data_IF_243924673080
#
_entry.id   IF_243924673080
#
_cell.length_a   1.000
_cell.length_b   1.000
_cell.length_c   1.000
_cell.angle_alpha   90.00
_cell.angle_beta   90.00
_cell.angle_gamma   90.00
#
_symmetry.space_group_name_H-M   'P 1'
#
loop_
_entity.id
_entity.type
_entity.pdbx_description
1 polymer ?
#
# COMPACT_ATOMS: atom_id res chain seq x y z
N UNK A 1 -29.71 -33.64 -1.45
CA UNK A 1 -29.64 -31.73 -2.00
C UNK A 1 -28.14 -31.45 -1.43
N UNK A 2 -27.46 -31.57 -0.58
CA UNK A 2 -26.42 -31.27 0.38
C UNK A 2 -25.52 -31.57 -1.37
N UNK A 3 -25.12 -32.64 -1.42
CA UNK A 3 -24.28 -32.75 -2.89
C UNK A 3 -24.14 -32.06 -3.55
N UNK A 4 -25.45 -31.71 -4.63
CA UNK A 4 -25.45 -30.59 -5.50
C UNK A 4 -25.60 -29.42 -5.13
N UNK A 5 -25.22 -28.97 -3.82
CA UNK A 5 -25.31 -27.72 -3.56
C UNK A 5 -23.45 -27.49 -3.69
N UNK A 6 -22.71 -28.49 -2.83
CA UNK A 6 -21.31 -28.59 -3.12
C UNK A 6 -20.33 -28.68 -4.46
N UNK A 7 -21.34 -29.74 -5.05
CA UNK A 7 -20.57 -29.63 -7.08
C UNK A 7 -21.21 -28.02 -7.43
N UNK A 8 -22.01 -27.51 -7.58
CA UNK A 8 -22.18 -26.29 -8.06
C UNK A 8 -21.31 -25.42 -7.17
N UNK A 9 -21.17 -25.25 -6.21
CA UNK A 9 -20.17 -24.35 -5.33
C UNK A 9 -18.78 -24.53 -6.01
N UNK A 10 -18.24 -25.61 -5.72
CA UNK A 10 -16.82 -26.37 -6.08
C UNK A 10 -17.13 -25.22 -7.68
N UNK A 11 -17.99 -25.73 -9.06
CA UNK A 11 -17.77 -24.91 -10.15
C UNK A 11 -17.35 -23.61 -10.17
N UNK A 12 -18.31 -23.17 -9.30
CA UNK A 12 -18.70 -21.44 -8.98
C UNK A 12 -17.40 -21.07 -8.93
N UNK A 13 -16.78 -21.54 -7.60
CA UNK A 13 -15.19 -21.06 -6.92
C UNK A 13 -14.01 -21.41 -8.20
N UNK A 14 -14.16 -22.08 -8.54
CA UNK A 14 -13.44 -22.67 -10.17
C UNK A 14 -13.28 -22.16 -10.94
N UNK A 15 -14.48 -21.39 -11.53
CA UNK A 15 -14.91 -21.00 -12.74
C UNK A 15 -14.30 -19.27 -12.39
N UNK A 16 -14.64 -18.82 -11.03
CA UNK A 16 -14.13 -16.93 -10.46
C UNK A 16 -12.75 -17.32 -10.56
N UNK A 17 -12.25 -18.54 -9.75
CA UNK A 17 -10.16 -18.50 -9.64
C UNK A 17 -9.82 -18.21 -10.87
N UNK A 18 -10.55 -19.19 -12.26
CA UNK A 18 -9.79 -19.16 -13.21
C UNK A 18 -10.56 -17.41 -14.10
N UNK A 19 -11.27 -17.00 -14.23
CA UNK A 19 -11.55 -15.92 -14.47
C UNK A 19 -10.93 -14.21 -14.01
N UNK A 20 -10.83 -14.50 -12.98
CA UNK A 20 -9.31 -13.72 -11.91
C UNK A 20 -7.99 -13.78 -12.64
N UNK A 21 -7.71 -15.51 -12.76
CA UNK A 21 -6.13 -15.56 -13.50
C UNK A 21 -5.97 -15.11 -14.66
N UNK A 22 -7.29 -15.49 -15.32
CA UNK A 22 -7.39 -15.06 -16.93
C UNK A 22 -7.33 -13.25 -17.03
N UNK A 23 -7.74 -12.53 -16.10
CA UNK A 23 -7.78 -11.11 -15.80
C UNK A 23 -6.41 -10.76 -15.40
N UNK A 24 -5.96 -11.30 -14.65
CA UNK A 24 -4.56 -11.16 -14.51
C UNK A 24 -3.73 -11.24 -15.38
N UNK A 25 -3.64 -12.16 -15.73
CA UNK A 25 -2.48 -12.51 -17.40
C UNK A 25 -3.04 -11.53 -18.06
N UNK A 26 -3.71 -11.13 -18.83
CA UNK A 26 -4.31 -10.49 -19.86
C UNK A 26 -4.05 -9.09 -19.69
N UNK A 27 -3.97 -8.54 -18.24
CA UNK A 27 -3.17 -7.21 -17.68
C UNK A 27 -2.12 -7.11 -17.85
N UNK A 28 -1.17 -8.50 -17.48
CA UNK A 28 0.32 -8.41 -17.49
C UNK A 28 0.63 -8.42 -19.29
N UNK A 29 0.32 -9.07 -19.94
CA UNK A 29 0.23 -9.18 -21.01
C UNK A 29 0.02 -7.77 -21.68
N UNK A 30 -1.27 -7.50 -21.44
CA UNK A 30 -1.30 -5.86 -22.56
C UNK A 30 -0.14 -5.13 -22.00
N UNK A 31 0.08 -4.91 -20.32
CA UNK A 31 1.44 -3.91 -20.09
C UNK A 31 2.59 -4.55 -20.32
N UNK A 32 3.07 -5.39 -20.82
CA UNK A 32 4.30 -6.13 -20.82
C UNK A 32 4.47 -5.37 -22.57
N UNK A 33 3.28 -5.78 -23.73
CA UNK A 33 3.42 -5.80 -25.24
C UNK A 33 3.20 -4.31 -25.55
N UNK A 34 2.77 -3.19 -24.85
CA UNK A 34 2.97 -2.05 -24.95
C UNK A 34 4.00 -1.54 -24.33
N UNK A 35 4.30 -1.99 -23.35
CA UNK A 35 5.31 -1.02 -22.20
C UNK A 35 7.34 -2.01 -22.91
N UNK A 36 7.51 -2.73 -23.20
CA UNK A 36 8.24 -3.15 -23.60
C UNK A 36 9.13 -2.57 -25.24
N UNK A 37 8.42 -2.64 -25.59
CA UNK A 37 8.53 -2.17 -27.33
C UNK A 37 9.25 -0.01 -26.85
N UNK A 38 8.03 0.53 -26.39
CA UNK A 38 8.66 1.59 -26.03
C UNK A 38 9.88 1.50 -25.11
N UNK A 39 10.08 0.66 -24.00
CA UNK A 39 11.44 0.79 -23.14
C UNK A 39 12.61 0.48 -23.91
N UNK A 40 12.27 -0.35 -25.26
CA UNK A 40 13.59 -0.95 -26.12
C UNK A 40 13.48 0.67 -26.91
N UNK A 41 12.96 1.47 -27.44
CA UNK A 41 13.28 2.50 -28.12
C UNK A 41 13.54 3.60 -27.58
N UNK A 42 13.25 3.89 -26.67
CA UNK A 42 13.71 4.74 -25.79
C UNK A 42 15.36 4.47 -25.21
N UNK A 43 15.80 3.26 -25.20
CA UNK A 43 16.71 3.16 -24.35
C UNK A 43 16.60 2.12 -23.18
N UNK A 44 16.75 0.87 -22.72
CA UNK A 44 17.10 0.95 -20.88
C UNK A 44 17.66 1.67 -20.13
N UNK A 45 18.64 1.55 -20.64
CA UNK A 45 19.65 2.83 -19.61
C UNK A 45 19.36 4.17 -19.83
N UNK A 46 18.57 5.12 -20.68
CA UNK A 46 18.19 6.30 -20.33
C UNK A 46 16.57 6.34 -19.97
N UNK A 47 15.82 5.22 -19.56
CA UNK A 47 15.01 4.63 -18.94
C UNK A 47 15.25 4.80 -17.73
N UNK A 48 16.37 3.85 -17.16
CA UNK A 48 16.55 3.41 -15.88
C UNK A 48 17.40 4.56 -14.96
N UNK A 49 18.28 5.64 -15.55
CA UNK A 49 19.02 6.42 -15.22
C UNK A 49 18.52 8.14 -15.52
N UNK A 50 17.38 7.73 -16.20
CA UNK A 50 17.08 9.53 -17.23
C UNK A 50 16.20 9.95 -15.45
N UNK A 51 16.59 11.67 -15.77
CA UNK A 51 16.29 12.22 -14.37
C UNK A 51 14.84 13.00 -14.48
N UNK A 52 14.79 13.12 -16.02
CA UNK A 52 13.74 14.06 -16.24
C UNK A 52 12.23 13.11 -16.74
N UNK A 53 10.93 13.06 -16.28
CA UNK A 53 9.94 12.50 -16.58
C UNK A 53 9.00 13.57 -17.36
N UNK A 54 9.19 13.54 -18.62
CA UNK A 54 8.27 14.59 -19.29
C UNK A 54 7.88 14.14 -20.59
N UNK A 55 6.91 13.13 -20.41
CA UNK A 55 6.48 12.36 -22.29
C UNK A 55 5.59 13.03 -23.26
N UNK A 56 5.37 14.13 -22.80
CA UNK A 56 4.82 15.04 -23.89
C UNK A 56 5.69 15.77 -24.11
N UNK A 57 7.42 15.49 -24.03
CA UNK A 57 9.08 15.84 -24.61
C UNK A 57 9.57 14.78 -24.69
N UNK A 58 9.06 13.49 -24.87
CA UNK A 58 9.43 12.18 -25.05
C UNK A 58 11.07 12.38 -24.57
N UNK A 59 10.75 12.52 -23.24
CA UNK A 59 11.96 12.40 -22.23
C UNK A 59 10.96 11.50 -20.74
N UNK A 60 12.02 10.23 -21.08
CA UNK A 60 11.40 9.32 -19.99
C UNK A 60 12.21 8.51 -18.73
N UNK A 61 12.95 9.30 -18.00
CA UNK A 61 13.32 9.00 -16.85
C UNK A 61 12.83 8.17 -15.64
N UNK A 62 12.77 7.34 -14.97
CA UNK A 62 12.61 7.07 -13.81
C UNK A 62 12.98 7.42 -12.61
N UNK A 63 14.67 7.38 -12.71
CA UNK A 63 15.49 7.47 -11.73
C UNK A 63 14.54 8.75 -10.63
N UNK A 64 14.16 9.94 -10.46
CA UNK A 64 13.61 10.37 -9.52
C UNK A 64 12.64 9.53 -8.73
N UNK A 65 11.95 8.99 -9.79
CA UNK A 65 10.42 8.24 -9.07
C UNK A 65 11.12 6.87 -8.27
N UNK A 66 12.09 6.33 -8.70
CA UNK A 66 12.87 5.07 -8.05
C UNK A 66 13.30 5.73 -6.16
N UNK A 67 14.44 6.85 -6.66
CA UNK A 67 14.96 7.49 -5.69
C UNK A 67 13.77 7.94 -4.26
N UNK A 68 12.64 8.44 -4.78
CA UNK A 68 11.31 8.88 -4.42
C UNK A 68 10.39 7.64 -3.32
N UNK A 69 10.72 6.69 -4.32
CA UNK A 69 9.82 5.31 -3.55
C UNK A 69 10.89 5.17 -2.55
N UNK A 70 11.99 4.92 -2.33
CA UNK A 70 12.69 5.01 -1.56
C UNK A 70 12.92 5.26 -0.19
N UNK A 71 12.57 7.19 -0.47
CA UNK A 71 12.36 7.62 0.81
C UNK A 71 11.09 8.07 1.58
N UNK A 72 9.96 7.72 0.60
CA UNK A 72 8.73 7.88 1.12
C UNK A 72 8.80 6.39 1.97
N UNK A 73 8.66 5.43 1.48
CA UNK A 73 9.32 4.00 2.28
C UNK A 73 10.13 3.70 3.44
N UNK A 74 11.40 4.14 3.30
CA UNK A 74 12.11 4.60 4.63
C UNK A 74 11.33 5.75 6.03
N UNK A 75 10.94 6.67 5.55
CA UNK A 75 10.15 7.61 5.85
C UNK A 75 8.90 6.77 6.64
N UNK A 76 8.30 6.31 5.91
CA UNK A 76 6.74 5.37 6.20
C UNK A 76 7.57 4.14 7.41
N UNK A 77 8.48 3.77 7.34
CA UNK A 77 9.17 2.92 8.34
C UNK A 77 9.20 3.68 9.20
N UNK A 78 9.98 4.73 9.36
CA UNK A 78 10.78 4.70 10.45
C UNK A 78 9.54 5.94 11.30
N UNK A 79 8.81 6.26 11.18
CA UNK A 79 7.24 6.70 11.67
C UNK A 79 6.61 5.51 12.17
N UNK A 80 5.92 4.12 11.17
CA UNK A 80 4.50 3.26 11.15
C UNK A 80 5.50 2.25 12.14
N UNK A 81 6.68 1.93 11.77
CA UNK A 81 7.31 0.44 12.62
C UNK A 81 7.37 0.91 14.48
N UNK A 82 7.74 2.23 14.80
CA UNK A 82 8.14 1.92 16.12
C UNK A 82 6.83 2.05 16.99
N UNK A 83 5.92 2.97 15.91
CA UNK A 83 4.50 3.11 16.68
C UNK A 83 3.66 1.77 16.61
N UNK A 84 3.65 1.31 15.62
CA UNK A 84 2.84 -0.33 15.34
C UNK A 84 3.60 -1.21 16.38
N UNK A 85 4.66 -1.20 16.46
CA UNK A 85 5.37 -2.35 17.57
C UNK A 85 5.09 -1.59 18.94
N UNK A 86 5.19 -0.40 19.48
CA UNK A 86 4.95 -0.14 20.60
C UNK A 86 3.21 -0.76 21.08
N UNK A 87 2.30 -0.34 19.69
CA UNK A 87 0.53 -0.61 20.01
C UNK A 87 0.99 -2.25 20.08
N UNK A 88 1.31 -2.62 19.53
CA UNK A 88 1.18 -4.47 19.20
C UNK A 88 1.66 -4.90 20.88
N UNK A 89 2.73 -4.20 21.39
CA UNK A 89 3.31 -4.78 22.53
C UNK A 89 2.12 -4.09 23.54
N UNK A 90 1.84 -3.35 23.58
CA UNK A 90 0.90 -2.76 24.52
C UNK A 90 -0.43 -3.51 24.69
N UNK A 91 -0.75 -3.65 23.38
CA UNK A 91 -1.78 -4.93 22.96
C UNK A 91 -1.93 -6.34 23.68
N UNK A 92 -0.49 -6.83 23.23
CA UNK A 92 -0.36 -8.71 23.58
C UNK A 92 0.10 -8.30 24.73
N UNK A 93 0.37 -7.27 25.77
CA UNK A 93 1.11 -7.71 27.44
C UNK A 93 0.57 -6.77 28.23
N UNK A 94 0.19 -5.62 28.26
CA UNK A 94 -0.58 -4.49 28.99
C UNK A 94 -1.70 -4.48 28.47
N UNK A 95 -2.18 -4.32 27.97
CA UNK A 95 -3.68 -3.96 27.48
C UNK A 95 -4.95 -4.69 28.39
N UNK A 96 -5.81 -3.92 29.31
CA UNK A 96 -6.93 -4.61 29.97
C UNK A 96 -7.91 -4.92 29.15
N UNK A 97 -8.16 -6.48 29.44
CA UNK A 97 -9.52 -6.86 28.52
C UNK A 97 -10.53 -6.37 27.77
N UNK A 98 -11.19 -5.11 28.33
CA UNK A 98 -12.29 -4.22 28.48
C UNK A 98 -12.07 -3.59 27.24
N UNK A 99 -10.45 -2.68 27.18
CA UNK A 99 -10.06 -2.27 26.29
C UNK A 99 -9.27 -2.83 25.32
N UNK A 100 -9.13 -4.10 25.09
CA UNK A 100 -8.23 -4.75 23.98
C UNK A 100 -9.62 -4.93 23.17
N UNK A 101 -10.86 -5.45 23.90
CA UNK A 101 -12.29 -5.82 22.85
C UNK A 101 -13.30 -4.69 22.26
N UNK A 102 -12.26 -3.36 22.45
CA UNK A 102 -12.69 -2.35 21.64
C UNK A 102 -11.52 -2.47 20.53
N UNK A 103 -9.92 -2.04 20.88
CA UNK A 103 -9.24 -1.51 20.30
C UNK A 103 -8.88 -2.65 18.76
N UNK A 104 -9.38 -4.20 19.09
CA UNK A 104 -8.42 -5.15 18.18
C UNK A 104 -9.67 -4.78 16.98
N UNK A 105 -11.12 -4.94 17.54
CA UNK A 105 -11.88 -4.62 16.19
C UNK A 105 -11.92 -3.19 15.74
N UNK A 106 -11.47 -1.92 16.19
CA UNK A 106 -11.23 -0.81 15.70
C UNK A 106 -9.76 -1.04 14.66
N UNK A 107 -8.92 -1.71 15.52
CA UNK A 107 -7.79 -1.83 14.27
C UNK A 107 -8.34 -2.82 12.70
N UNK A 108 -8.85 -3.78 13.23
CA UNK A 108 -9.21 -4.62 11.80
C UNK A 108 -10.25 -4.12 11.38
N UNK A 109 -11.20 -2.73 11.24
CA UNK A 109 -11.73 -2.03 10.50
C UNK A 109 -10.39 -1.03 9.95
N UNK A 110 -9.68 -0.49 10.68
CA UNK A 110 -8.83 0.24 10.22
C UNK A 110 -7.97 -0.42 8.75
N UNK A 111 -7.78 -1.69 9.10
CA UNK A 111 -7.01 -2.05 7.62
C UNK A 111 -8.27 -2.71 6.65
N UNK A 112 -9.54 -2.70 6.88
CA UNK A 112 -10.38 -3.02 5.94
C UNK A 112 -10.68 -1.92 4.80
N UNK A 113 -10.21 -0.78 5.24
CA UNK A 113 -9.93 0.42 4.53
C UNK A 113 -9.57 0.58 3.08
N UNK A 114 -9.75 0.46 1.79
CA UNK A 114 -9.38 0.45 0.81
C UNK A 114 -8.66 1.91 0.72
N UNK A 115 -7.15 1.13 0.13
CA UNK A 115 -6.37 2.68 -0.07
C UNK A 115 -6.30 3.69 -1.08
N UNK A 116 -7.12 3.64 -1.53
CA UNK A 116 -7.50 4.96 -1.91
C UNK A 116 -8.40 5.98 -0.76
N UNK A 117 -9.50 5.56 0.20
CA UNK A 117 -9.72 6.38 1.19
C UNK A 117 -8.75 7.32 1.83
N UNK A 118 -7.56 6.23 2.31
CA UNK A 118 -6.50 6.73 2.98
C UNK A 118 -6.08 8.11 2.05
N UNK A 119 -5.60 7.73 0.80
CA UNK A 119 -4.94 8.48 -0.50
C UNK A 119 -6.10 9.59 -0.43
N UNK A 120 -7.00 9.66 -0.71
CA UNK A 120 -8.13 10.88 -0.42
C UNK A 120 -8.02 11.72 0.90
N UNK A 121 -8.21 10.96 1.92
CA UNK A 121 -8.08 11.73 2.88
C UNK A 121 -6.68 12.52 3.16
N UNK A 122 -5.83 11.55 2.60
CA UNK A 122 -3.96 12.34 2.88
C UNK A 122 -4.49 14.06 1.87
N UNK A 123 -4.90 13.94 0.70
CA UNK A 123 -5.22 15.07 -0.39
C UNK A 123 -5.93 15.98 0.27
N UNK A 124 -6.74 15.96 0.84
CA UNK A 124 -7.73 16.57 1.57
C UNK A 124 -7.64 17.45 3.07
N UNK A 125 -6.98 16.57 3.89
CA UNK A 125 -6.70 17.00 5.14
C UNK A 125 -5.24 16.89 5.74
N UNK A 126 -4.60 16.24 5.00
CA UNK A 126 -2.99 15.83 5.64
C UNK A 126 -1.94 17.17 5.09
N UNK A 127 -2.61 16.74 3.25
CA UNK A 127 -1.35 17.96 2.48
C UNK A 127 -1.86 19.40 2.95
N UNK A 128 -3.20 19.82 2.97
CA UNK A 128 -3.40 21.26 3.82
C UNK A 128 -2.86 21.55 4.95
N UNK A 129 -2.96 20.57 5.97
CA UNK A 129 -2.17 20.67 7.26
C UNK A 129 -0.92 20.90 6.82
N UNK A 130 0.09 20.34 6.17
CA UNK A 130 1.44 20.68 6.10
C UNK A 130 1.47 21.57 5.48
N UNK A 131 1.27 22.14 4.22
CA UNK A 131 0.71 23.20 4.08
C UNK A 131 1.30 24.38 4.71
N UNK A 132 0.10 24.46 5.77
CA UNK A 132 0.32 25.50 6.84
C UNK A 132 1.36 25.28 7.62
N UNK A 133 2.06 24.12 7.78
CA UNK A 133 2.67 23.83 9.14
C UNK A 133 4.26 24.45 8.13
N UNK A 134 4.71 23.79 7.53
CA UNK A 134 5.89 23.82 6.42
C UNK A 134 6.05 25.38 5.42
N UNK A 135 5.11 25.73 4.99
CA UNK A 135 4.54 26.73 3.91
C UNK A 135 5.53 26.42 2.67
N UNK A 136 5.13 25.36 2.49
CA UNK A 136 5.44 24.95 1.19
C UNK A 136 3.99 24.18 0.29
N UNK A 137 4.32 24.02 -0.77
CA UNK A 137 2.83 22.82 -1.54
C UNK A 137 2.26 22.09 -0.50
N UNK A 138 2.68 21.16 0.63
CA UNK A 138 2.52 20.28 1.05
C UNK A 138 2.47 18.93 0.73
N UNK A 139 2.58 18.93 -0.55
CA UNK A 139 2.64 17.81 -0.99
C UNK A 139 4.16 17.31 -1.62
N UNK A 140 4.95 16.41 -0.38
CA UNK A 140 6.20 15.96 -0.65
C UNK A 140 6.40 14.52 0.00
N UNK A 141 7.76 14.53 0.04
CA UNK A 141 8.24 12.90 0.83
C UNK A 141 7.45 12.89 2.20
N UNK A 142 7.83 14.07 2.96
CA UNK A 142 7.29 14.08 4.14
C UNK A 142 6.01 13.52 4.28
N UNK A 143 5.23 14.17 3.45
CA UNK A 143 3.62 14.06 3.44
C UNK A 143 2.94 12.66 3.13
N UNK A 144 3.88 12.19 2.26
CA UNK A 144 3.36 10.41 1.41
C UNK A 144 3.98 9.64 2.57
N UNK A 145 5.20 9.51 3.19
CA UNK A 145 5.74 9.12 4.05
C UNK A 145 4.80 8.75 5.47
N UNK A 146 4.32 10.11 5.81
CA UNK A 146 3.35 10.31 6.92
C UNK A 146 2.42 9.24 6.60
N UNK A 147 1.38 9.68 5.53
CA UNK A 147 0.32 8.49 4.92
C UNK A 147 0.79 7.18 5.10
N UNK A 148 1.54 6.69 4.39
CA UNK A 148 2.01 5.76 4.47
C UNK A 148 2.12 4.92 5.19
N UNK A 149 3.02 5.51 5.89
CA UNK A 149 3.22 4.65 7.71
C UNK A 149 1.84 4.82 8.41
N UNK A 150 0.90 6.04 8.04
CA UNK A 150 -0.52 5.47 8.61
C UNK A 150 -1.42 4.02 8.29
N UNK A 151 -0.96 3.98 6.84
CA UNK A 151 -1.96 2.96 6.08
C UNK A 151 -1.05 1.58 6.72
N UNK A 152 0.45 1.01 7.08
CA UNK A 152 0.74 0.29 7.49
C UNK A 152 0.71 0.01 8.63
N UNK A 153 0.23 0.77 9.51
CA UNK A 153 0.07 0.70 11.11
C UNK A 153 -1.12 -0.57 11.53
N UNK A 154 -2.24 -1.02 11.04
CA UNK A 154 -2.97 -2.08 10.98
C UNK A 154 -2.39 -3.25 10.83
N UNK A 155 -1.74 -3.11 9.81
CA UNK A 155 -0.59 -4.56 9.31
C UNK A 155 0.28 -5.05 10.47
N UNK A 156 1.17 -4.00 10.81
CA UNK A 156 2.10 -4.07 11.59
C UNK A 156 1.67 -4.42 13.24
N UNK A 157 0.60 -3.79 13.85
CA UNK A 157 0.41 -4.16 15.00
C UNK A 157 -0.45 -5.38 14.89
N UNK A 158 -1.40 -5.82 13.87
CA UNK A 158 -2.13 -7.13 13.70
C UNK A 158 -0.84 -8.45 13.68
N UNK A 159 -0.11 -8.50 12.90
CA UNK A 159 1.16 -9.36 12.74
C UNK A 159 1.78 -9.54 13.91
N UNK A 160 2.44 -8.02 14.37
CA UNK A 160 3.49 -8.12 15.44
C UNK A 160 2.22 -8.70 16.97
N UNK A 161 0.93 -8.25 16.87
CA UNK A 161 0.63 -8.37 18.31
C UNK A 161 0.60 -10.14 18.65
N UNK A 162 -0.26 -10.80 17.24
CA UNK A 162 -0.78 -12.09 17.23
C UNK A 162 1.09 -13.00 17.57
N UNK A 163 2.02 -12.26 16.96
CA UNK A 163 3.45 -13.44 17.00
C UNK A 163 3.90 -13.20 18.13
N UNK A 164 3.70 -11.81 19.27
CA UNK A 164 4.04 -11.49 20.59
C UNK A 164 3.09 -12.58 21.38
N UNK A 165 1.87 -12.41 21.18
CA UNK A 165 1.05 -13.76 22.08
C UNK A 165 1.12 -15.18 21.71
N UNK A 166 1.71 -15.07 20.69
CA UNK A 166 2.10 -16.77 20.29
C UNK A 166 3.55 -17.44 21.07
N UNK A 167 3.99 -16.50 21.71
CA UNK A 167 5.55 -16.71 22.82
C UNK A 167 5.23 -16.35 24.06
#
# INVERSE_FOLDING_TARGET
>A
MKKYSEAIMKIVFMLSGAVSILAVLMICFFLFSEGLPTIGEIGVGNFLTGTVWKPLENQFGIFPMIIGSIYVTAGAIVIGVPIGLLCAIFMAKFCPKGLYKIMKPAIELLAGIPSIVYGFFGLMVIVPAMQQLTGTGGKGVLTASIMLGIMILPTIISVSESSIRAV
#
